data_IF_207033601421
#
_entry.id   IF_207033601421
#
_cell.length_a   1.000
_cell.length_b   1.000
_cell.length_c   1.000
_cell.angle_alpha   90.00
_cell.angle_beta   90.00
_cell.angle_gamma   90.00
#
_symmetry.space_group_name_H-M   'P 1'
#
loop_
_entity.id
_entity.type
_entity.pdbx_description
1 polymer ?
#
# COMPACT_ATOMS: atom_id res chain seq x y z
N UNK A 1 -16.61 -13.80 21.83
CA UNK A 1 -16.97 -14.69 20.60
C UNK A 1 -17.34 -13.45 19.52
N UNK A 2 -15.93 -12.36 18.99
CA UNK A 2 -16.48 -11.48 18.15
C UNK A 2 -17.18 -12.34 16.78
N UNK A 3 -18.34 -11.63 16.41
CA UNK A 3 -18.58 -11.81 15.00
C UNK A 3 -17.30 -11.82 14.02
N UNK A 4 -17.63 -12.46 12.90
CA UNK A 4 -17.06 -12.25 11.72
C UNK A 4 -16.72 -10.67 11.05
N UNK A 5 -15.97 -10.50 10.95
CA UNK A 5 -15.97 -9.09 10.04
C UNK A 5 -16.46 -9.29 8.93
N UNK A 6 -17.53 -9.06 8.98
CA UNK A 6 -18.25 -8.96 7.20
C UNK A 6 -17.32 -8.49 6.03
N UNK A 7 -16.73 -9.39 5.74
CA UNK A 7 -16.41 -9.33 4.01
C UNK A 7 -17.00 -8.59 3.15
N UNK A 8 -17.21 -7.03 3.44
CA UNK A 8 -18.39 -6.91 2.14
C UNK A 8 -17.45 -7.51 0.59
N UNK A 9 -18.41 -7.97 0.10
CA UNK A 9 -18.38 -8.75 -1.33
C UNK A 9 -18.01 -7.01 -2.06
N UNK A 10 -16.58 -7.11 -2.65
CA UNK A 10 -15.87 -6.43 -3.17
C UNK A 10 -16.90 -6.55 -4.71
N UNK A 11 -17.84 -5.79 -5.31
CA UNK A 11 -17.94 -5.73 -6.54
C UNK A 11 -16.69 -5.44 -7.46
N UNK A 12 -16.51 -6.36 -8.31
CA UNK A 12 -15.59 -6.31 -9.69
C UNK A 12 -16.66 -5.59 -10.84
N UNK A 13 -15.77 -4.81 -11.06
CA UNK A 13 -16.56 -4.08 -12.38
C UNK A 13 -15.83 -5.37 -13.78
N UNK A 14 -16.57 -5.24 -14.81
CA UNK A 14 -16.44 -5.96 -15.96
C UNK A 14 -15.02 -4.67 -16.89
N UNK A 15 -14.13 -6.06 -17.38
CA UNK A 15 -13.02 -5.80 -18.23
C UNK A 15 -12.51 -6.77 -18.61
N UNK A 16 -11.74 -6.17 -20.06
CA UNK A 16 -10.94 -7.29 -20.55
C UNK A 16 -9.27 -7.49 -19.44
N UNK A 17 -8.84 -8.83 -19.37
CA UNK A 17 -7.65 -8.56 -18.79
C UNK A 17 -6.35 -8.36 -19.51
N UNK A 18 -5.80 -7.57 -18.57
CA UNK A 18 -4.53 -6.70 -19.06
C UNK A 18 -3.11 -7.51 -18.73
N UNK A 19 -2.27 -7.47 -19.86
CA UNK A 19 -1.26 -7.91 -19.53
C UNK A 19 0.29 -6.86 -20.04
N UNK A 20 1.17 -7.44 -19.18
CA UNK A 20 2.28 -5.96 -19.41
C UNK A 20 2.45 -5.91 -18.03
N UNK A 21 3.09 -4.90 -17.69
CA UNK A 21 3.93 -3.94 -16.19
C UNK A 21 2.73 -2.93 -16.66
N UNK A 22 1.67 -2.71 -15.22
CA UNK A 22 0.35 -1.78 -15.77
C UNK A 22 0.74 -0.39 -15.33
N UNK A 23 2.29 -0.22 -14.97
CA UNK A 23 2.48 1.17 -15.11
C UNK A 23 2.86 1.87 -16.54
N UNK A 24 2.91 0.89 -17.36
CA UNK A 24 3.29 1.27 -18.75
C UNK A 24 1.57 1.72 -19.49
N UNK A 25 0.78 0.66 -18.70
CA UNK A 25 -0.92 1.10 -19.75
C UNK A 25 -1.88 2.62 -19.15
N UNK A 26 -2.24 2.66 -20.46
CA UNK A 26 -3.14 3.97 -20.89
C UNK A 26 -4.02 3.90 -19.13
N UNK A 27 -4.76 2.57 -18.94
CA UNK A 27 -5.68 2.44 -18.78
C UNK A 27 -5.53 2.92 -16.87
N UNK A 28 -4.38 2.33 -16.76
CA UNK A 28 -4.06 2.85 -15.29
C UNK A 28 -3.20 4.52 -15.02
N UNK A 29 -2.74 4.98 -16.36
CA UNK A 29 -2.45 6.54 -16.14
C UNK A 29 -3.87 7.33 -16.14
N UNK A 30 -4.91 6.62 -16.79
CA UNK A 30 -6.68 6.85 -17.14
C UNK A 30 -6.86 6.78 -15.47
N UNK A 31 -6.99 5.75 -14.66
CA UNK A 31 -7.81 5.65 -13.55
C UNK A 31 -6.45 6.32 -12.49
N UNK A 32 -5.40 6.70 -12.89
CA UNK A 32 -4.63 7.41 -11.94
C UNK A 32 -5.24 9.10 -11.87
N UNK A 33 -5.57 9.62 -12.96
CA UNK A 33 -5.70 10.89 -13.38
C UNK A 33 -7.55 11.02 -12.62
N UNK A 34 -8.20 10.08 -12.89
CA UNK A 34 -9.71 10.02 -11.85
C UNK A 34 -9.10 10.29 -11.32
N UNK A 35 -8.61 9.40 -10.38
CA UNK A 35 -8.15 9.29 -8.52
C UNK A 35 -7.35 10.73 -8.29
N UNK A 36 -6.84 11.36 -8.77
CA UNK A 36 -6.06 12.99 -8.94
C UNK A 36 -7.02 13.64 -9.31
N UNK A 37 -7.87 13.68 -10.10
CA UNK A 37 -8.57 15.16 -10.51
C UNK A 37 -10.14 15.30 -10.41
N UNK A 38 -11.00 14.08 -9.82
CA UNK A 38 -12.07 13.60 -9.86
C UNK A 38 -12.72 13.22 -8.35
N UNK A 39 -11.88 11.97 -7.92
CA UNK A 39 -12.49 11.06 -6.98
C UNK A 39 -12.11 11.86 -5.66
N UNK A 40 -13.33 12.42 -4.65
CA UNK A 40 -13.26 12.57 -3.43
C UNK A 40 -12.85 11.73 -2.75
N UNK A 41 -11.60 11.86 -1.64
CA UNK A 41 -10.81 10.90 -0.84
C UNK A 41 -11.83 11.14 0.25
N UNK A 42 -12.40 10.62 1.10
CA UNK A 42 -13.35 10.14 2.05
C UNK A 42 -12.11 10.56 3.38
N UNK A 43 -12.12 11.52 3.73
CA UNK A 43 -11.31 12.02 5.00
C UNK A 43 -11.49 10.98 6.44
N UNK A 44 -10.41 10.30 6.83
CA UNK A 44 -9.48 9.87 7.63
C UNK A 44 -7.97 10.15 8.38
N UNK A 45 -8.06 10.30 9.80
CA UNK A 45 -6.69 10.58 10.50
C UNK A 45 -5.65 10.16 9.44
N UNK A 46 -5.76 8.59 9.88
CA UNK A 46 -4.39 7.72 9.00
C UNK A 46 -4.69 7.54 7.69
N UNK A 47 -3.93 7.84 6.63
CA UNK A 47 -3.23 6.90 5.73
C UNK A 47 -2.65 5.67 5.79
N UNK A 48 -2.94 4.41 5.06
CA UNK A 48 -2.02 3.18 5.63
C UNK A 48 -1.79 2.83 4.00
N UNK A 49 -0.52 3.20 3.45
CA UNK A 49 -0.03 2.73 2.76
C UNK A 49 0.69 1.40 2.50
N UNK A 50 -0.01 0.92 1.63
CA UNK A 50 0.62 -1.18 1.62
C UNK A 50 0.63 -1.51 0.28
N UNK A 51 1.37 -1.99 -0.21
CA UNK A 51 2.08 -2.68 -1.95
C UNK A 51 0.65 -3.50 -2.42
N UNK A 52 0.56 -3.29 -4.08
CA UNK A 52 -0.53 -4.37 -4.41
C UNK A 52 0.03 -5.45 -4.80
N UNK A 53 -1.15 -6.69 -4.71
CA UNK A 53 -0.78 -8.25 -4.34
C UNK A 53 -0.86 -8.50 -5.67
N UNK A 54 -0.75 -9.91 -6.07
CA UNK A 54 -1.12 -10.69 -7.26
C UNK A 54 -2.39 -10.93 -7.24
N UNK A 55 -2.85 -11.73 -6.20
CA UNK A 55 -4.50 -11.75 -6.47
C UNK A 55 -5.22 -10.80 -6.15
N UNK A 56 -6.47 -10.30 -6.78
CA UNK A 56 -7.32 -9.38 -6.93
C UNK A 56 -8.54 -9.85 -6.52
N UNK A 57 -9.76 -8.97 -5.72
CA UNK A 57 -9.56 -8.28 -5.87
C UNK A 57 -8.17 -8.02 -4.35
N UNK A 58 -7.56 -7.21 -3.62
CA UNK A 58 -6.01 -6.96 -3.04
C UNK A 58 -6.34 -7.65 -1.74
N UNK A 59 -7.79 -7.34 -1.15
CA UNK A 59 -8.29 -7.72 0.30
C UNK A 59 -8.42 -8.58 0.48
N UNK A 60 -8.58 -9.96 -1.15
CA UNK A 60 -8.35 -10.96 -0.88
C UNK A 60 -7.05 -11.91 -0.74
N UNK A 61 -5.99 -11.35 -1.00
CA UNK A 61 -4.76 -11.67 -0.93
C UNK A 61 -4.55 -12.24 0.62
N UNK A 62 -4.19 -13.31 0.93
CA UNK A 62 -3.52 -14.04 1.75
C UNK A 62 -2.73 -12.54 3.24
N UNK A 63 -1.44 -11.82 1.89
CA UNK A 63 -0.65 -10.77 2.95
C UNK A 63 -1.96 -9.56 3.33
N UNK A 64 -2.53 -9.20 2.49
CA UNK A 64 -3.49 -8.05 2.47
C UNK A 64 -4.39 -8.26 4.15
N UNK A 65 -5.22 -9.41 3.83
CA UNK A 65 -6.00 -10.15 5.30
C UNK A 65 -5.01 -10.60 6.14
N UNK A 66 -3.80 -10.40 6.35
CA UNK A 66 -2.80 -10.53 8.15
C UNK A 66 -2.43 -8.99 7.89
N UNK A 67 -2.15 -8.27 6.68
CA UNK A 67 -1.85 -6.84 7.16
C UNK A 67 -2.89 -6.14 7.79
N UNK A 68 -3.96 -6.55 7.48
CA UNK A 68 -5.76 -6.18 7.45
C UNK A 68 -6.27 -6.28 8.86
N UNK A 69 -5.65 -7.56 9.03
CA UNK A 69 -6.14 -8.26 10.21
C UNK A 69 -5.07 -7.79 11.59
N UNK A 70 -4.03 -7.29 11.94
CA UNK A 70 -3.10 -6.65 12.40
C UNK A 70 -3.86 -4.98 12.64
N UNK A 71 -3.84 -4.39 11.74
CA UNK A 71 -4.87 -3.29 12.07
C UNK A 71 -6.04 -2.94 12.29
N UNK A 72 -6.63 -3.94 12.23
CA UNK A 72 -7.98 -3.96 12.82
C UNK A 72 -8.00 -4.26 14.57
N UNK A 73 -7.47 -4.84 14.58
CA UNK A 73 -6.84 -5.30 16.32
C UNK A 73 -6.11 -4.15 16.98
N UNK A 74 -5.68 -3.16 16.42
CA UNK A 74 -5.10 -1.83 17.23
C UNK A 74 -5.46 -1.02 16.83
N UNK A 75 -6.45 -0.26 15.51
CA UNK A 75 -6.77 0.86 14.88
C UNK A 75 -8.34 0.33 15.09
N UNK A 76 -9.13 1.17 15.35
CA UNK A 76 -10.32 1.79 15.04
C UNK A 76 -10.60 1.68 13.44
N UNK A 77 -11.37 0.99 12.71
CA UNK A 77 -11.31 0.77 11.52
C UNK A 77 -11.77 2.14 11.01
N UNK A 78 -12.89 3.12 11.21
CA UNK A 78 -13.26 4.24 11.11
C UNK A 78 -12.20 5.36 11.23
N UNK A 79 -10.91 5.49 11.97
CA UNK A 79 -10.38 6.27 11.84
C UNK A 79 -8.77 6.21 10.46
N UNK A 80 -8.47 5.07 9.69
CA UNK A 80 -7.39 4.68 9.33
C UNK A 80 -8.37 4.42 7.52
N UNK A 81 -7.84 4.97 6.33
CA UNK A 81 -7.78 4.48 5.32
C UNK A 81 -6.93 3.76 4.79
N UNK A 82 -7.19 2.53 4.13
CA UNK A 82 -5.93 1.45 3.21
C UNK A 82 -5.64 2.54 1.65
N UNK A 83 -4.27 3.03 1.70
CA UNK A 83 -3.96 3.18 0.37
C UNK A 83 -3.24 2.18 -0.15
N UNK A 84 -3.83 1.57 -1.82
CA UNK A 84 -2.86 0.50 -2.27
C UNK A 84 -1.93 1.32 -3.29
N UNK A 85 -0.87 0.92 -3.08
CA UNK A 85 -0.28 1.58 -3.92
C UNK A 85 1.26 0.14 -5.10
N UNK A 86 1.73 1.47 -6.21
CA UNK A 86 2.23 -0.16 -6.37
C UNK A 86 2.52 -0.24 -8.09
N UNK A 87 2.75 -1.29 -8.52
CA UNK A 87 2.90 -1.09 -10.15
C UNK A 87 1.32 -1.22 -10.78
N UNK A 88 0.36 -0.95 -9.90
CA UNK A 88 -0.92 -0.46 -10.12
C UNK A 88 -1.14 1.32 -10.13
N UNK A 89 -0.37 1.90 -9.39
CA UNK A 89 -0.63 3.13 -9.28
C UNK A 89 -0.92 3.34 -7.60
N UNK A 90 -1.35 5.08 -7.27
CA UNK A 90 -2.10 4.74 -6.14
C UNK A 90 -3.93 4.27 -6.26
N UNK A 91 -4.36 3.72 -5.57
CA UNK A 91 -5.50 2.84 -5.42
C UNK A 91 -6.03 3.47 -4.24
N UNK A 92 -7.23 3.60 -3.60
CA UNK A 92 -7.59 3.92 -2.22
C UNK A 92 -8.65 2.40 -2.34
N UNK A 93 -8.63 1.85 -1.36
CA UNK A 93 -8.59 0.47 -1.17
C UNK A 93 -10.55 0.13 -1.35
N UNK A 94 -11.09 1.26 -1.79
CA UNK A 94 -12.53 1.03 -1.97
C UNK A 94 -12.85 1.30 -3.49
N UNK A 95 -11.90 1.57 -3.93
CA UNK A 95 -11.74 1.20 -5.47
C UNK A 95 -10.83 0.11 -6.02
N UNK A 96 -10.53 -0.70 -5.43
CA UNK A 96 -9.92 -2.17 -6.03
C UNK A 96 -10.32 -2.65 -6.87
N UNK A 97 -11.69 -3.32 -6.50
CA UNK A 97 -12.23 -3.71 -7.68
C UNK A 97 -13.19 -2.95 -9.33
N UNK A 98 -12.19 -1.43 -8.96
CA UNK A 98 -12.70 -0.73 -10.59
C UNK A 98 -11.86 -1.45 -11.51
N UNK A 99 -12.31 -1.54 -13.05
CA UNK A 99 -11.26 -1.35 -13.51
C UNK A 99 -10.26 -0.20 -13.82
N UNK A 100 -8.96 -0.54 -13.77
CA UNK A 100 -8.11 -1.85 -14.59
C UNK A 100 -7.96 -2.90 -12.87
N UNK A 101 -8.05 -1.83 -11.95
CA UNK A 101 -7.27 -2.80 -11.11
C UNK A 101 -7.60 -4.28 -10.63
N UNK A 102 -8.81 -4.77 -10.90
CA UNK A 102 -8.98 -5.82 -10.81
C UNK A 102 -8.63 -6.73 -11.80
N UNK A 103 -7.85 -6.21 -12.85
CA UNK A 103 -8.01 -6.80 -14.33
C UNK A 103 -6.82 -6.72 -15.06
N UNK A 104 -5.76 -6.82 -13.65
CA UNK A 104 -4.01 -7.31 -14.13
C UNK A 104 -3.98 -8.19 -13.41
N UNK A 105 -2.33 -9.13 -14.20
CA UNK A 105 -1.53 -10.16 -13.80
C UNK A 105 -0.14 -9.91 -13.79
N UNK A 106 0.33 -8.51 -12.88
CA UNK A 106 1.99 -8.50 -12.74
C UNK A 106 2.33 -8.51 -11.85
N UNK A 107 3.47 -8.73 -11.78
CA UNK A 107 4.43 -9.47 -10.73
C UNK A 107 5.98 -8.63 -11.04
N UNK A 108 5.88 -7.95 -10.30
CA UNK A 108 7.37 -6.66 -10.34
C UNK A 108 8.58 -7.55 -9.84
N UNK A 109 8.50 -8.63 -8.59
CA UNK A 109 9.83 -9.09 -8.02
C UNK A 109 10.21 -9.76 -8.82
N UNK A 110 9.80 -10.65 -10.32
CA UNK A 110 10.08 -11.64 -11.06
C UNK A 110 10.48 -10.42 -12.19
N UNK A 111 10.70 -9.32 -11.97
CA UNK A 111 10.85 -8.69 -13.61
C UNK A 111 12.64 -8.57 -13.02
N UNK A 112 13.52 -9.18 -13.81
CA UNK A 112 14.83 -8.43 -14.42
C UNK A 112 15.55 -8.21 -15.17
N UNK A 113 14.38 -6.56 -15.93
CA UNK A 113 14.75 -5.76 -16.26
C UNK A 113 15.37 -4.46 -15.96
N UNK A 114 16.42 -4.53 -15.99
CA UNK A 114 16.83 -2.88 -14.99
C UNK A 114 16.03 -1.90 -15.41
N UNK A 115 16.24 -1.30 -16.58
CA UNK A 115 15.17 -0.43 -17.46
C UNK A 115 13.96 -0.01 -16.57
N UNK A 116 12.96 -1.72 -16.54
CA UNK A 116 11.52 -1.51 -16.26
C UNK A 116 11.78 -1.47 -14.78
N UNK A 117 12.56 -1.84 -13.96
CA UNK A 117 12.79 -1.78 -12.54
C UNK A 117 12.71 -0.03 -12.02
N UNK A 118 13.86 0.58 -12.75
CA UNK A 118 14.04 2.08 -12.66
C UNK A 118 12.99 2.93 -13.44
N UNK A 119 11.87 2.67 -15.14
CA UNK A 119 10.87 2.98 -14.78
C UNK A 119 9.84 2.89 -14.02
N UNK A 120 9.55 2.04 -12.92
CA UNK A 120 8.91 1.53 -12.20
C UNK A 120 9.30 2.76 -11.05
N UNK A 121 10.15 2.63 -10.90
CA UNK A 121 10.72 3.70 -9.47
C UNK A 121 10.38 5.16 -9.61
N UNK A 122 10.42 5.45 -11.21
CA UNK A 122 10.36 6.87 -11.82
C UNK A 122 9.13 7.30 -11.42
N UNK A 123 8.47 6.17 -12.47
CA UNK A 123 6.54 6.40 -12.49
C UNK A 123 6.40 6.42 -11.38
N UNK A 124 5.92 5.37 -10.17
CA UNK A 124 5.35 4.87 -8.81
C UNK A 124 5.66 6.35 -8.31
N UNK A 125 6.96 6.93 -7.71
CA UNK A 125 7.60 8.06 -7.11
C UNK A 125 6.86 9.31 -7.92
N UNK A 126 6.54 9.61 -9.34
CA UNK A 126 5.56 10.69 -9.21
C UNK A 126 4.06 10.95 -9.17
N UNK A 127 3.74 9.15 -8.86
CA UNK A 127 2.22 8.91 -8.73
C UNK A 127 1.90 9.39 -7.04
N UNK A 128 3.00 8.41 -6.01
CA UNK A 128 2.92 9.03 -4.60
C UNK A 128 2.83 10.37 -4.87
N UNK A 129 4.00 11.24 -5.27
CA UNK A 129 4.36 12.27 -4.67
C UNK A 129 2.58 13.34 -5.38
N UNK A 130 2.18 12.74 -6.79
CA UNK A 130 0.75 13.49 -6.80
C UNK A 130 -0.38 13.08 -5.71
N UNK A 131 -0.42 12.04 -5.28
CA UNK A 131 -1.44 11.53 -4.39
C UNK A 131 -0.82 12.06 -2.81
N UNK A 132 0.03 12.42 -2.48
CA UNK A 132 0.51 12.78 -1.14
C UNK A 132 -0.05 14.23 -1.14
N UNK A 133 0.47 14.90 -2.30
CA UNK A 133 0.19 16.53 -2.80
C UNK A 133 -1.69 16.46 -2.06
N UNK A 134 -2.47 15.94 -3.44
CA UNK A 134 -3.81 15.80 -3.04
C UNK A 134 -4.19 15.96 -2.10
N UNK A 135 -3.81 14.96 -1.04
CA UNK A 135 -4.26 14.38 0.43
C UNK A 135 -3.33 15.13 1.54
N UNK A 136 -2.71 16.45 1.25
CA UNK A 136 -2.10 16.83 2.49
C UNK A 136 -2.92 17.23 3.39
N UNK A 137 -4.04 17.68 3.45
CA UNK A 137 -4.89 18.36 4.11
C UNK A 137 -6.07 17.03 4.72
N UNK A 138 -5.95 16.35 3.81
CA UNK A 138 -7.06 14.91 4.07
C UNK A 138 -6.23 14.09 5.27
N UNK A 139 -5.38 13.47 5.37
CA UNK A 139 -4.43 12.78 6.51
C UNK A 139 -3.83 13.95 7.28
N UNK A 140 -4.21 13.30 8.85
CA UNK A 140 -3.47 14.11 9.55
C UNK A 140 -2.04 13.03 9.76
N UNK A 141 -2.13 11.53 9.69
CA UNK A 141 -1.02 10.69 9.77
C UNK A 141 -0.66 9.67 8.60
N UNK A 142 0.25 9.46 8.08
CA UNK A 142 0.66 8.43 7.23
C UNK A 142 1.32 7.65 7.47
N UNK A 143 1.29 6.54 7.49
CA UNK A 143 1.89 4.98 7.81
C UNK A 143 1.98 4.32 6.24
N UNK A 144 3.60 3.96 6.34
CA UNK A 144 3.77 2.92 5.01
C UNK A 144 4.10 1.60 5.83
N UNK A 145 3.83 0.56 5.17
CA UNK A 145 4.19 -0.60 5.28
C UNK A 145 4.48 -1.74 3.73
N UNK A 146 6.12 -1.23 3.83
CA UNK A 146 6.28 -1.48 2.13
C UNK A 146 7.87 -1.71 2.24
N UNK A 147 8.49 -2.78 1.66
CA UNK A 147 9.89 -3.37 1.52
C UNK A 147 10.32 -2.82 -0.24
N UNK A 148 11.69 -3.22 0.07
CA UNK A 148 12.26 -3.23 -1.86
C UNK A 148 11.88 -1.80 -2.19
N UNK A 149 11.74 -1.70 -3.85
CA UNK A 149 11.32 -1.04 -4.52
C UNK A 149 9.65 0.13 -4.30
N UNK A 150 9.14 -0.40 -4.06
CA UNK A 150 7.87 -0.18 -3.10
C UNK A 150 8.35 1.04 -1.93
N UNK A 151 8.81 0.72 -1.08
CA UNK A 151 9.48 1.40 0.14
C UNK A 151 10.18 2.40 -0.66
N UNK A 152 11.04 2.77 -1.55
CA UNK A 152 11.43 3.47 -2.23
C UNK A 152 11.06 4.64 -3.09
N UNK A 153 9.87 4.19 -4.04
CA UNK A 153 8.79 4.59 -4.64
C UNK A 153 8.24 6.44 -3.43
N UNK A 154 8.14 5.06 -2.30
CA UNK A 154 7.40 5.89 -1.32
C UNK A 154 8.27 7.49 -0.46
N UNK A 155 9.17 6.44 -0.05
CA UNK A 155 10.06 7.49 0.38
C UNK A 155 10.59 9.03 -0.68
N UNK A 156 10.89 8.32 -2.09
CA UNK A 156 10.93 9.83 -2.86
C UNK A 156 10.08 10.48 -2.94
N UNK A 157 8.39 9.76 -3.10
CA UNK A 157 7.07 10.71 -3.09
C UNK A 157 6.73 11.60 -2.34
N UNK A 158 7.38 10.71 -1.41
CA UNK A 158 7.17 11.80 -0.19
C UNK A 158 7.93 13.14 0.33
N UNK A 159 9.20 13.02 -0.40
CA UNK A 159 10.49 13.72 -0.25
C UNK A 159 10.09 15.04 -1.61
N UNK A 160 9.44 14.24 -2.76
CA UNK A 160 9.21 15.25 -4.00
C UNK A 160 7.65 16.02 -3.59
N UNK A 161 6.82 15.48 -3.10
CA UNK A 161 5.48 16.17 -2.59
C UNK A 161 6.09 16.98 -1.21
N UNK A 162 6.86 17.01 -0.34
CA UNK A 162 7.22 17.94 0.89
C UNK A 162 6.10 17.71 2.05
N UNK A 163 5.75 15.97 1.92
CA UNK A 163 4.57 15.28 2.94
C UNK A 163 5.12 14.26 3.32
N UNK A 164 5.41 14.14 4.54
CA UNK A 164 5.95 13.32 5.54
C UNK A 164 5.10 12.25 5.44
N UNK A 165 5.83 11.14 5.52
CA UNK A 165 5.14 9.73 6.01
C UNK A 165 5.42 9.61 7.42
N UNK A 166 4.58 9.42 8.44
CA UNK A 166 5.27 9.38 9.90
C UNK A 166 5.79 8.14 10.38
N UNK A 167 5.68 7.20 9.49
CA UNK A 167 6.05 5.74 10.41
C UNK A 167 6.54 5.05 8.86
N UNK A 168 7.57 4.64 8.23
CA UNK A 168 7.41 3.38 7.23
C UNK A 168 7.81 1.92 8.26
N UNK A 169 7.30 0.98 7.66
CA UNK A 169 7.65 -0.64 8.49
C UNK A 169 7.59 -1.58 7.36
N UNK A 170 8.56 -2.48 6.96
CA UNK A 170 8.97 -2.87 8.72
C UNK A 170 10.25 -1.87 8.67
N UNK A 171 11.09 -1.73 10.01
CA UNK A 171 12.17 -0.53 9.88
C UNK A 171 13.29 -0.99 9.43
N UNK A 172 14.48 -0.47 8.84
CA UNK A 172 15.97 -0.64 8.09
C UNK A 172 16.68 -1.70 9.37
N UNK A 173 16.42 -1.76 10.30
CA UNK A 173 16.87 -2.28 11.32
C UNK A 173 16.36 -4.03 11.21
N UNK A 174 14.94 -4.41 11.31
CA UNK A 174 14.22 -5.57 11.31
C UNK A 174 14.74 -5.78 10.08
N UNK A 175 14.47 -5.01 8.77
CA UNK A 175 14.94 -5.74 7.72
C UNK A 175 16.36 -6.56 7.45
N UNK A 176 17.54 -5.65 7.89
CA UNK A 176 18.70 -5.92 8.17
C UNK A 176 19.08 -7.31 8.91
N UNK A 177 18.23 -7.56 10.08
CA UNK A 177 18.54 -8.63 10.86
C UNK A 177 17.55 -9.61 9.79
N UNK A 178 16.53 -9.42 9.19
CA UNK A 178 15.87 -10.64 8.41
C UNK A 178 16.99 -10.94 7.44
N UNK A 179 17.73 -10.49 6.59
CA UNK A 179 18.69 -10.34 5.44
C UNK A 179 19.59 -11.62 6.51
N UNK A 180 20.16 -10.93 7.85
CA UNK A 180 21.12 -11.25 8.27
C UNK A 180 21.19 -13.22 8.77
N UNK A 181 19.54 -13.64 9.34
CA UNK A 181 19.57 -14.70 9.69
C UNK A 181 19.22 -15.42 8.41
N UNK A 182 19.00 -15.26 6.83
CA UNK A 182 19.29 -15.58 6.21
C UNK A 182 18.03 -16.41 4.99
N UNK A 183 16.88 -17.02 6.39
CA UNK A 183 16.21 -17.59 6.05
C UNK A 183 15.40 -16.73 5.17
N UNK A 184 15.43 -16.50 3.94
CA UNK A 184 14.35 -15.57 2.80
C UNK A 184 14.40 -16.06 1.61
N UNK A 185 13.34 -16.39 0.90
CA UNK A 185 12.85 -16.51 -0.58
C UNK A 185 13.28 -15.43 -0.91
N UNK A 186 13.21 -14.47 -0.90
CA UNK A 186 13.19 -12.48 -1.30
C UNK A 186 14.46 -12.31 -0.36
N UNK A 187 15.33 -11.27 -0.77
CA UNK A 187 16.39 -10.40 -0.84
C UNK A 187 15.79 -9.39 0.73
N UNK A 188 14.70 -9.49 0.28
CA UNK A 188 14.28 -8.88 1.82
C UNK A 188 13.17 -9.04 2.72
N UNK A 189 13.08 -10.93 2.54
CA UNK A 189 11.74 -11.13 2.75
C UNK A 189 10.68 -10.88 2.47
N UNK A 190 9.61 -11.06 3.14
CA UNK A 190 7.81 -10.85 2.61
C UNK A 190 7.45 -10.24 3.61
N UNK A 191 6.20 -9.42 3.56
CA UNK A 191 5.50 -8.73 4.07
C UNK A 191 4.51 -9.67 5.29
N UNK A 192 4.78 -10.82 5.13
CA UNK A 192 3.64 -11.74 5.86
C UNK A 192 4.47 -12.58 6.50
N UNK A 193 5.92 -12.09 6.90
CA UNK A 193 6.67 -12.33 7.80
C UNK A 193 6.16 -11.98 9.44
N UNK A 194 6.55 -13.42 10.23
CA UNK A 194 6.02 -12.86 11.63
C UNK A 194 6.78 -12.14 12.29
N UNK A 195 7.83 -11.71 11.92
CA UNK A 195 8.61 -10.44 12.52
C UNK A 195 8.57 -9.62 12.34
N UNK A 196 8.19 -9.24 10.74
CA UNK A 196 8.02 -7.72 10.13
C UNK A 196 5.82 -7.61 10.49
N UNK A 197 5.27 -8.74 10.74
CA UNK A 197 3.55 -8.67 11.56
C UNK A 197 4.18 -8.45 12.79
N UNK A 198 4.99 -8.53 13.68
CA UNK A 198 4.88 -8.32 14.89
C UNK A 198 5.13 -7.52 14.98
N UNK A 199 6.56 -6.43 14.02
CA UNK A 199 7.11 -5.32 14.36
C UNK A 199 6.22 -3.93 14.28
N UNK A 200 5.37 -4.66 13.38
CA UNK A 200 3.83 -3.54 12.53
C UNK A 200 3.30 -3.85 13.80
N UNK A 201 2.43 -4.32 14.47
CA UNK A 201 1.41 -4.51 15.70
C UNK A 201 2.23 -4.09 16.53
N UNK A 202 2.95 -4.24 17.11
CA UNK A 202 3.79 -3.21 17.98
C UNK A 202 4.36 -1.51 18.05
N UNK A 203 4.88 -1.31 16.72
CA UNK A 203 4.81 0.21 16.41
C UNK A 203 3.40 0.51 16.28
N UNK A 204 2.32 -0.21 15.46
CA UNK A 204 0.90 0.96 15.84
C UNK A 204 0.22 0.85 17.01
N UNK A 205 0.72 -0.38 18.17
CA UNK A 205 0.17 0.00 19.59
C UNK A 205 1.02 0.96 20.42
N UNK A 206 2.70 1.66 20.00
CA UNK A 206 3.18 2.65 20.37
C UNK A 206 2.22 4.03 19.53
N UNK A 207 2.33 4.09 18.61
CA UNK A 207 1.87 4.69 18.01
C UNK A 207 0.19 5.68 18.10
N UNK A 208 -0.90 4.33 18.03
CA UNK A 208 -1.79 4.76 18.83
C UNK A 208 -1.82 5.62 20.18
N UNK A 209 -1.12 4.67 21.10
CA UNK A 209 -0.88 5.07 22.52
C UNK A 209 -0.04 6.80 22.47
N UNK A 210 -0.16 6.94 21.61
CA UNK A 210 0.77 8.34 20.95
C UNK A 210 -0.20 9.53 20.87
N UNK A 211 -1.43 9.20 20.32
CA UNK A 211 -2.52 9.79 19.60
C UNK A 211 -3.24 10.66 20.16
N UNK A 212 -3.64 11.71 20.38
CA UNK A 212 -4.38 12.54 21.46
C UNK A 212 -5.41 11.52 21.44
N UNK A 213 -5.87 11.48 22.85
CA UNK A 213 -7.15 10.89 23.14
C UNK A 213 -8.64 11.28 22.96
N UNK A 214 -9.10 10.57 22.21
CA UNK A 214 -10.61 11.26 21.77
C UNK A 214 -11.35 12.04 22.96
N UNK A 215 -11.22 12.75 23.72
CA UNK A 215 -11.70 13.72 24.65
C UNK A 215 -13.63 13.44 24.42
#
# INVERSE_FOLDING_TARGET
MGDPVEHSDVQISQGPLLTGPPFYLPEFEKSYRYIIDEYDITPRDIAVFMPCAVRKPYSTSPSHQLIRSVLAQVLDPSRYHIVIFGTCGIVPAELEGMYPYAHYNYMLGKCKDPKVLEDFLRIETERVAGYLEKTRDVYTYRIGYCIGLFREALVRGSQKAGVPINMILPTRDMINRVIEEGDCIFEEGSLSMNEYLGEFCDELIRFRNSLPGDE
#
